data_IF_333147446585
#
_entry.id   IF_333147446585
#
_cell.length_a   1.000
_cell.length_b   1.000
_cell.length_c   1.000
_cell.angle_alpha   90.00
_cell.angle_beta   90.00
_cell.angle_gamma   90.00
#
_symmetry.space_group_name_H-M   'P 1'
#
loop_
_entity.id
_entity.type
_entity.pdbx_description
1 polymer ?
#
# COMPACT_ATOMS: atom_id res chain seq x y z
N UNK A 1 2.00 7.32 -6.85
CA UNK A 1 1.46 8.17 -5.98
C UNK A 1 -0.14 8.31 -6.46
N UNK A 2 -1.15 8.15 -5.53
CA UNK A 2 -2.33 8.05 -6.28
C UNK A 2 -2.59 9.18 -5.86
N UNK A 3 -3.39 10.30 -6.19
CA UNK A 3 -4.41 11.49 -6.10
C UNK A 3 -5.81 10.77 -5.70
N UNK A 4 -6.34 11.46 -4.32
CA UNK A 4 -7.42 10.33 -4.11
C UNK A 4 -8.50 10.68 -5.32
N UNK A 5 -9.34 10.09 -5.61
CA UNK A 5 -10.35 10.24 -6.30
C UNK A 5 -11.41 11.63 -6.22
N UNK A 6 -10.88 12.09 -7.19
CA UNK A 6 -12.01 13.17 -7.67
C UNK A 6 -13.45 12.98 -7.99
N UNK A 7 -14.28 13.16 -6.98
CA UNK A 7 -15.90 12.31 -7.26
C UNK A 7 -16.40 12.58 -8.57
N UNK A 8 -15.57 13.29 -9.79
CA UNK A 8 -15.97 13.26 -11.15
C UNK A 8 -15.01 12.27 -11.83
N UNK A 9 -14.19 11.78 -11.81
CA UNK A 9 -13.29 11.25 -12.98
C UNK A 9 -13.02 9.82 -12.51
N UNK A 10 -13.38 9.01 -11.37
CA UNK A 10 -12.68 7.71 -11.16
C UNK A 10 -11.56 7.37 -11.09
N UNK A 11 -10.96 6.61 -10.98
CA UNK A 11 -9.59 6.09 -10.61
C UNK A 11 -8.40 7.01 -11.40
N UNK A 12 -7.41 7.65 -11.50
CA UNK A 12 -6.25 8.51 -11.47
C UNK A 12 -5.13 7.61 -11.68
N UNK A 13 -4.32 7.41 -12.73
CA UNK A 13 -3.13 6.96 -12.56
C UNK A 13 -2.04 7.84 -13.10
N UNK A 14 -1.18 7.91 -12.31
CA UNK A 14 0.07 9.20 -12.54
C UNK A 14 0.99 8.18 -13.00
N UNK A 15 2.05 8.47 -14.18
CA UNK A 15 2.76 8.17 -14.28
C UNK A 15 4.15 9.20 -15.17
N UNK A 16 5.12 8.77 -15.25
CA UNK A 16 5.89 9.48 -16.42
C UNK A 16 5.83 8.79 -17.55
N UNK A 17 6.04 9.86 -18.86
CA UNK A 17 6.03 8.89 -19.68
C UNK A 17 7.33 8.62 -20.04
N UNK A 18 7.97 7.65 -20.52
CA UNK A 18 8.87 6.86 -21.04
C UNK A 18 9.02 7.62 -22.45
N UNK A 19 8.30 7.79 -23.14
CA UNK A 19 9.02 7.50 -24.77
C UNK A 19 7.28 8.16 -25.34
N UNK A 20 7.61 8.69 -26.68
CA UNK A 20 6.50 8.81 -27.57
C UNK A 20 5.58 10.31 -26.90
N UNK A 21 4.38 10.40 -27.16
CA UNK A 21 3.56 11.45 -27.30
C UNK A 21 2.28 11.01 -26.46
N UNK A 22 1.56 11.48 -25.63
CA UNK A 22 0.26 10.91 -25.19
C UNK A 22 -0.57 11.68 -26.01
N UNK A 23 -1.94 12.01 -25.86
CA UNK A 23 -3.18 12.39 -26.67
C UNK A 23 -4.17 12.31 -25.96
N UNK A 24 -4.95 13.27 -25.89
CA UNK A 24 -6.82 12.76 -25.06
C UNK A 24 -7.26 12.16 -26.17
N UNK A 25 -8.30 11.44 -26.04
CA UNK A 25 -8.90 9.82 -26.80
C UNK A 25 -7.84 8.88 -26.98
N UNK A 26 -7.00 9.23 -26.90
CA UNK A 26 -6.07 7.84 -27.06
C UNK A 26 -6.10 6.60 -26.40
N UNK A 27 -6.20 5.52 -27.46
CA UNK A 27 -6.43 4.00 -27.20
C UNK A 27 -5.61 3.32 -26.84
N UNK A 28 -5.40 2.97 -25.95
CA UNK A 28 -3.44 2.46 -24.50
C UNK A 28 -4.00 0.75 -24.36
N UNK A 29 -3.02 0.01 -24.63
CA UNK A 29 -2.74 -0.89 -23.60
C UNK A 29 -2.04 -1.46 -22.87
N UNK A 30 -2.87 -1.62 -21.57
CA UNK A 30 -2.22 -1.57 -20.51
C UNK A 30 -1.49 -3.39 -19.83
N UNK A 31 -0.57 -3.75 -20.15
CA UNK A 31 0.40 -4.55 -19.45
C UNK A 31 0.84 -4.54 -18.36
N UNK A 32 0.97 -6.07 -17.35
CA UNK A 32 1.76 -5.96 -16.54
C UNK A 32 3.26 -6.00 -16.88
N UNK A 33 3.78 -6.78 -15.45
CA UNK A 33 5.56 -6.93 -14.98
C UNK A 33 5.81 -7.90 -16.01
N UNK A 34 4.57 -8.61 -16.09
CA UNK A 34 4.98 -10.18 -17.41
C UNK A 34 4.83 -9.32 -18.51
N UNK A 35 3.79 -8.95 -19.08
CA UNK A 35 3.47 -8.58 -20.33
C UNK A 35 2.09 -9.07 -20.75
N UNK A 36 2.00 -9.55 -20.09
CA UNK A 36 -0.06 -9.78 -20.36
C UNK A 36 -0.38 -8.76 -20.33
N UNK A 37 -1.62 -8.61 -20.89
CA UNK A 37 -2.54 -7.59 -21.19
C UNK A 37 -3.63 -7.59 -19.86
N UNK A 38 -3.28 -6.42 -19.43
CA UNK A 38 -4.42 -6.04 -18.12
C UNK A 38 -5.87 -5.81 -18.27
N UNK A 39 -5.70 -4.77 -19.25
CA UNK A 39 -6.88 -3.85 -19.71
C UNK A 39 -6.64 -3.13 -21.08
N UNK A 40 -7.59 -2.90 -21.75
CA UNK A 40 -7.45 -2.04 -22.98
C UNK A 40 -8.20 -0.90 -22.65
N UNK A 41 -7.86 1.02 -22.57
CA UNK A 41 -8.26 1.80 -21.90
C UNK A 41 -8.17 2.93 -22.99
N UNK A 42 -9.06 3.92 -22.73
CA UNK A 42 -9.61 5.14 -23.54
C UNK A 42 -8.57 6.11 -22.57
N UNK A 43 -8.03 7.49 -23.14
CA UNK A 43 -7.71 8.18 -22.18
C UNK A 43 -8.74 9.38 -22.69
N UNK A 44 -9.37 9.69 -21.32
CA UNK A 44 -10.38 10.21 -21.05
C UNK A 44 -9.79 11.64 -20.38
N UNK A 45 -8.99 11.49 -19.72
CA UNK A 45 -8.15 13.16 -19.75
C UNK A 45 -6.74 13.19 -19.43
N UNK A 46 -6.31 14.48 -19.49
CA UNK A 46 -5.13 14.32 -19.28
C UNK A 46 -4.62 15.75 -18.33
N UNK A 47 -4.05 15.72 -16.90
CA UNK A 47 -3.34 16.45 -16.30
C UNK A 47 -2.30 16.70 -16.19
N UNK A 48 -1.55 17.73 -15.79
CA UNK A 48 -0.09 18.09 -15.25
C UNK A 48 -0.14 19.04 -14.13
N UNK A 49 0.55 18.91 -13.53
CA UNK A 49 0.89 19.54 -11.81
C UNK A 49 1.98 20.38 -12.14
N UNK A 50 1.40 21.63 -11.95
CA UNK A 50 2.52 22.71 -12.17
C UNK A 50 2.36 23.78 -11.29
N UNK A 51 3.46 23.38 -10.25
CA UNK A 51 3.44 23.85 -9.03
C UNK A 51 2.56 23.48 -8.02
N UNK A 52 1.56 24.08 -7.40
CA UNK A 52 0.53 23.55 -6.62
C UNK A 52 -0.88 23.64 -7.29
N UNK A 53 -1.17 24.04 -8.49
CA UNK A 53 -2.51 23.69 -9.80
C UNK A 53 -1.95 22.74 -10.26
N UNK A 54 -3.11 22.17 -10.64
CA UNK A 54 -2.99 20.85 -11.52
C UNK A 54 -4.12 21.93 -12.81
N UNK A 55 -3.08 21.83 -14.21
CA UNK A 55 -3.37 21.81 -15.08
C UNK A 55 -3.92 20.71 -16.16
N UNK A 56 -5.04 21.08 -16.71
CA UNK A 56 -5.59 19.83 -17.91
C UNK A 56 -5.19 20.21 -19.21
N UNK A 57 -4.64 19.03 -19.91
CA UNK A 57 -3.95 19.37 -21.26
C UNK A 57 -4.50 18.11 -22.38
N UNK A 58 -4.47 18.67 -23.48
CA UNK A 58 -5.03 18.04 -24.56
C UNK A 58 -3.54 17.09 -25.09
N UNK A 59 -2.65 17.11 -24.73
CA UNK A 59 -1.33 16.62 -24.87
C UNK A 59 -0.44 16.85 -24.21
N UNK A 60 0.72 15.63 -23.95
CA UNK A 60 1.52 15.13 -23.05
C UNK A 60 2.56 14.34 -24.14
N UNK A 61 4.39 14.79 -23.55
CA UNK A 61 5.50 14.32 -24.47
C UNK A 61 6.04 13.62 -23.25
N UNK A 62 6.76 12.74 -24.19
CA UNK A 62 8.81 12.13 -23.17
C UNK A 62 9.20 13.06 -21.88
N UNK A 63 9.15 12.45 -21.14
CA UNK A 63 9.77 13.07 -19.94
C UNK A 63 8.47 13.94 -18.94
N UNK A 64 7.21 13.91 -19.19
CA UNK A 64 5.89 14.54 -18.56
C UNK A 64 5.43 13.91 -17.50
N UNK A 65 5.44 14.41 -16.19
CA UNK A 65 4.48 13.48 -15.25
C UNK A 65 3.35 13.84 -15.08
N UNK A 66 2.49 12.72 -15.66
CA UNK A 66 1.03 13.83 -16.28
C UNK A 66 0.12 12.39 -15.24
N UNK A 67 -1.39 12.97 -15.03
CA UNK A 67 -2.39 12.06 -14.35
C UNK A 67 -2.98 11.82 -15.32
N UNK A 68 -3.73 10.64 -15.57
CA UNK A 68 -4.93 10.12 -16.31
C UNK A 68 -5.76 9.82 -16.00
N UNK A 69 -7.01 9.68 -16.79
CA UNK A 69 -8.06 9.02 -16.07
C UNK A 69 -8.71 7.96 -17.76
N UNK A 70 -9.52 6.53 -16.96
CA UNK A 70 -9.73 5.86 -18.02
C UNK A 70 -9.49 4.48 -18.10
N UNK A 71 -8.79 4.01 -17.13
CA UNK A 71 -8.56 2.75 -16.74
C UNK A 71 -9.06 2.29 -15.32
N UNK A 72 -9.51 1.21 -15.33
CA UNK A 72 -10.09 0.56 -13.78
C UNK A 72 -8.86 -0.37 -13.39
N UNK A 73 -8.43 -1.20 -14.05
CA UNK A 73 -7.89 -2.52 -13.64
C UNK A 73 -6.48 -2.17 -13.38
N UNK A 74 -5.95 -0.68 -14.23
CA UNK A 74 -4.40 -0.76 -14.15
C UNK A 74 -3.86 -0.37 -12.73
N UNK A 75 -2.82 -0.79 -12.34
CA UNK A 75 -1.73 -0.32 -10.83
C UNK A 75 -0.68 0.40 -11.23
N UNK A 76 -0.20 0.50 -10.14
CA UNK A 76 1.60 1.78 -10.44
C UNK A 76 2.88 0.51 -10.94
N UNK A 77 2.25 -1.03 -10.87
CA UNK A 77 3.25 -1.55 -11.49
C UNK A 77 2.90 -1.80 -13.24
N UNK A 78 1.89 -0.97 -13.59
CA UNK A 78 1.90 -1.55 -14.60
C UNK A 78 2.28 -0.55 -16.01
N UNK A 79 2.36 -0.78 -16.88
CA UNK A 79 3.04 -0.63 -18.15
C UNK A 79 1.90 0.05 -19.50
N UNK A 80 1.99 1.09 -19.75
CA UNK A 80 0.46 1.85 -20.81
C UNK A 80 1.56 1.81 -21.91
N UNK A 81 1.08 1.13 -22.85
CA UNK A 81 1.41 1.20 -24.29
C UNK A 81 0.34 1.79 -25.61
N UNK A 82 1.41 2.41 -26.65
CA UNK A 82 -0.04 2.51 -27.66
C UNK A 82 -0.49 0.97 -28.11
N UNK A 83 -2.01 1.01 -28.41
CA UNK A 83 -2.73 -0.08 -28.55
C UNK A 83 -2.20 -0.55 -29.59
N UNK A 84 -2.15 -2.28 -29.09
CA UNK A 84 -1.55 -3.60 -29.34
C UNK A 84 -0.16 -3.72 -29.65
N UNK A 85 0.63 -2.68 -28.88
CA UNK A 85 2.31 -2.75 -28.09
C UNK A 85 2.64 -3.12 -26.90
N UNK A 86 3.12 -3.83 -26.55
CA UNK A 86 2.83 -4.72 -25.02
C UNK A 86 4.91 -4.51 -24.29
N UNK A 87 4.83 -3.72 -24.90
CA UNK A 87 6.51 -3.15 -24.03
C UNK A 87 6.29 -2.75 -23.02
N UNK A 88 7.09 -3.83 -21.63
CA UNK A 88 7.46 -3.53 -20.38
C UNK A 88 8.44 -2.67 -20.19
N UNK A 89 8.06 -1.86 -19.27
CA UNK A 89 9.02 -1.14 -18.49
C UNK A 89 9.51 -1.43 -16.70
N UNK A 90 10.46 -1.93 -16.60
CA UNK A 90 10.49 -2.43 -15.22
C UNK A 90 10.01 -1.81 -14.33
N UNK A 91 9.03 -2.10 -13.26
CA UNK A 91 8.60 -1.19 -12.23
C UNK A 91 8.94 -2.51 -11.00
N UNK A 92 9.18 -1.41 -9.57
CA UNK A 92 9.06 -1.84 -8.36
C UNK A 92 8.21 -2.76 -7.99
N UNK A 93 8.25 -4.10 -7.75
CA UNK A 93 7.19 -4.99 -7.20
C UNK A 93 6.57 -4.52 -6.07
N UNK A 94 5.21 -4.59 -5.70
CA UNK A 94 4.50 -4.22 -4.49
C UNK A 94 4.85 -5.20 -3.60
N UNK A 95 5.72 -4.97 -2.54
CA UNK A 95 5.38 -5.75 -1.37
C UNK A 95 3.81 -6.12 -1.05
N UNK A 96 4.19 -7.85 -0.65
CA UNK A 96 3.29 -8.65 -0.28
C UNK A 96 2.72 -8.50 1.05
N UNK A 97 1.04 -8.77 1.09
CA UNK A 97 0.80 -8.37 2.97
C UNK A 97 1.23 -9.22 3.69
N UNK A 98 1.58 -8.97 5.12
CA UNK A 98 2.38 -10.15 5.83
C UNK A 98 1.56 -10.18 6.89
N UNK A 99 0.76 -9.62 6.96
CA UNK A 99 -0.25 -9.78 8.40
C UNK A 99 -1.63 -9.22 7.99
N UNK A 100 -2.52 -9.82 8.75
CA UNK A 100 -4.48 -9.61 8.61
C UNK A 100 -4.56 -9.47 9.98
N UNK A 101 -6.11 -8.71 9.57
CA UNK A 101 -6.76 -8.34 10.65
C UNK A 101 -7.88 -8.29 10.25
N UNK A 102 -9.15 -8.67 11.11
CA UNK A 102 -10.79 -8.91 10.64
C UNK A 102 -11.39 -7.65 11.57
N UNK A 103 -12.24 -6.78 10.54
CA UNK A 103 -12.94 -5.18 10.72
C UNK A 103 -14.23 -5.76 11.11
N UNK A 104 -15.17 -5.14 12.52
CA UNK A 104 -16.05 -5.62 12.71
C UNK A 104 -16.70 -4.12 12.72
N UNK A 105 -18.28 -4.17 12.88
CA UNK A 105 -18.74 -3.09 13.55
C UNK A 105 -18.57 -3.18 14.85
N UNK A 106 -18.58 -2.35 16.00
CA UNK A 106 -18.61 -2.31 17.48
C UNK A 106 -20.40 -3.02 17.39
N UNK A 107 -19.98 -4.06 18.22
CA UNK A 107 -21.68 -4.03 18.65
C UNK A 107 -21.84 -4.66 20.59
N UNK A 108 -20.46 -3.97 20.78
CA UNK A 108 -19.98 -3.44 22.56
C UNK A 108 -21.25 -2.72 23.03
N UNK A 109 -22.03 -2.94 24.56
CA UNK A 109 -22.77 -1.70 25.43
C UNK A 109 -22.29 -0.31 25.23
N UNK A 110 -20.87 -0.24 24.77
CA UNK A 110 -20.07 1.58 24.75
C UNK A 110 -20.69 2.19 23.11
N UNK A 111 -21.03 1.03 22.10
CA UNK A 111 -21.50 1.51 20.97
C UNK A 111 -22.19 2.61 20.69
N UNK A 112 -21.64 3.69 19.49
CA UNK A 112 -22.05 5.05 19.37
C UNK A 112 -21.40 5.81 20.66
N UNK A 113 -20.91 6.14 20.97
CA UNK A 113 -20.31 7.14 21.81
C UNK A 113 -19.56 7.61 21.40
N UNK A 114 -18.40 7.00 20.89
CA UNK A 114 -17.05 7.69 20.20
C UNK A 114 -17.67 8.32 18.80
N UNK A 115 -17.98 7.46 17.82
CA UNK A 115 -18.24 7.42 16.67
C UNK A 115 -19.87 7.46 15.98
N UNK A 116 -19.79 8.19 14.96
CA UNK A 116 -20.96 8.33 14.62
C UNK A 116 -21.03 7.31 13.20
N UNK A 117 -20.35 6.82 12.74
CA UNK A 117 -20.26 5.85 11.54
C UNK A 117 -20.53 4.22 12.15
N UNK A 118 -21.47 3.34 12.18
CA UNK A 118 -21.40 2.24 12.69
C UNK A 118 -21.77 1.18 12.26
N UNK A 119 -22.16 1.98 10.47
CA UNK A 119 -22.46 0.90 9.58
C UNK A 119 -21.34 -0.02 9.03
N UNK A 120 -21.77 -1.25 9.03
CA UNK A 120 -21.03 -2.46 8.55
C UNK A 120 -20.81 -2.18 6.47
N UNK A 121 -21.78 -1.14 6.27
CA UNK A 121 -21.92 -1.02 4.71
C UNK A 121 -20.86 0.10 4.71
N UNK A 122 -20.88 1.12 5.50
CA UNK A 122 -20.48 2.59 5.41
C UNK A 122 -18.57 1.85 6.07
N UNK A 123 -18.52 0.86 6.49
CA UNK A 123 -17.14 0.37 6.67
C UNK A 123 -16.39 -0.20 5.52
N UNK A 124 -17.26 -1.04 4.72
CA UNK A 124 -17.01 -2.20 3.66
C UNK A 124 -16.70 -0.80 2.31
N UNK A 125 -17.85 0.01 2.22
CA UNK A 125 -17.43 1.17 1.50
C UNK A 125 -15.77 2.06 1.38
N UNK A 126 -15.30 2.43 2.98
CA UNK A 126 -14.63 3.16 3.02
C UNK A 126 -13.27 2.74 2.64
N UNK A 127 -13.48 1.07 3.38
CA UNK A 127 -12.37 0.22 2.58
C UNK A 127 -11.63 -0.26 1.53
N UNK A 128 -13.03 -0.32 0.78
CA UNK A 128 -13.25 -0.45 -0.88
C UNK A 128 -12.12 1.21 -1.30
N UNK A 129 -12.63 2.28 -1.33
CA UNK A 129 -11.99 3.17 -1.34
C UNK A 129 -10.46 2.85 -1.15
N UNK A 130 -9.81 3.08 0.03
CA UNK A 130 -8.75 2.96 0.79
C UNK A 130 -7.86 1.97 -0.14
N UNK A 131 -8.42 0.93 -0.44
CA UNK A 131 -7.95 -0.36 -1.14
C UNK A 131 -7.66 -0.19 -2.92
N UNK A 132 -8.60 1.02 -3.23
CA UNK A 132 -8.17 1.61 -4.47
C UNK A 132 -7.27 2.19 -4.66
N UNK A 133 -6.49 3.06 -3.51
CA UNK A 133 -5.38 4.09 -3.70
C UNK A 133 -4.22 2.97 -2.83
N UNK A 134 -4.26 2.40 -1.76
CA UNK A 134 -3.79 1.62 -1.43
C UNK A 134 -3.42 0.36 -2.03
N UNK A 135 -2.08 -0.08 -2.73
CA UNK A 135 -1.60 -1.24 -3.51
C UNK A 135 -1.06 -2.08 -2.77
N UNK A 136 -0.80 -1.86 -1.24
CA UNK A 136 -0.17 -2.84 -0.69
C UNK A 136 -1.71 -3.33 0.39
N UNK A 137 -2.32 -2.67 0.39
CA UNK A 137 -3.92 -2.96 1.27
C UNK A 137 -4.88 -4.29 0.41
N UNK A 138 -4.95 -5.09 1.18
CA UNK A 138 -6.25 -6.08 0.54
C UNK A 138 -7.38 -6.40 1.39
N UNK A 139 -8.28 -6.40 0.75
CA UNK A 139 -9.89 -6.46 1.82
C UNK A 139 -10.48 -7.64 1.42
N UNK A 140 -10.68 -8.57 1.85
CA UNK A 140 -11.76 -9.50 1.84
C UNK A 140 -13.14 -9.76 2.77
N UNK A 141 -13.77 -10.20 1.53
CA UNK A 141 -15.21 -9.96 2.68
C UNK A 141 -16.21 -8.63 2.02
N UNK A 142 -15.62 -7.93 0.77
CA UNK A 142 -16.60 -7.20 0.28
C UNK A 142 -17.42 -7.85 -0.42
N UNK A 143 -17.38 -8.79 -1.21
CA UNK A 143 -18.99 -9.33 -2.10
C UNK A 143 -19.55 -9.78 -1.48
N UNK A 144 -21.16 -9.46 -1.70
CA UNK A 144 -21.98 -10.02 -0.87
C UNK A 144 -22.32 -11.16 -0.88
N UNK A 145 -21.76 -12.02 -1.71
CA UNK A 145 -22.08 -13.62 -1.61
C UNK A 145 -21.74 -14.62 -0.50
N UNK A 146 -20.94 -14.29 0.44
CA UNK A 146 -21.25 -14.79 1.67
C UNK A 146 -21.34 -13.40 2.93
N UNK A 147 -22.65 -14.08 3.85
CA UNK A 147 -22.23 -13.34 4.81
C UNK A 147 -21.34 -13.57 5.80
N UNK A 148 -20.58 -13.24 5.97
CA UNK A 148 -19.00 -12.90 6.75
C UNK A 148 -19.48 -11.56 7.36
N UNK A 149 -19.35 -11.88 8.78
CA UNK A 149 -19.74 -10.75 9.56
C UNK A 149 -18.54 -10.03 9.64
N UNK A 150 -17.33 -10.60 9.05
CA UNK A 150 -15.87 -10.19 9.38
C UNK A 150 -15.43 -9.58 8.44
N UNK A 151 -15.08 -8.68 7.38
CA UNK A 151 -14.01 -7.90 7.05
C UNK A 151 -12.81 -8.08 6.95
N UNK A 152 -12.07 -8.84 6.64
CA UNK A 152 -10.58 -9.06 6.51
C UNK A 152 -9.76 -8.31 5.79
N UNK A 153 -9.02 -7.39 6.87
CA UNK A 153 -8.03 -6.92 5.49
C UNK A 153 -6.74 -7.10 6.00
N UNK A 154 -5.50 -6.92 4.79
CA UNK A 154 -4.25 -7.59 4.66
C UNK A 154 -3.27 -6.43 4.51
N UNK A 155 -2.43 -6.49 5.05
CA UNK A 155 -1.40 -5.08 4.83
C UNK A 155 -0.07 -5.63 5.32
N UNK A 156 1.02 -4.62 4.71
CA UNK A 156 2.39 -4.73 5.12
C UNK A 156 3.10 -5.00 6.50
N UNK A 157 1.94 -4.75 7.60
CA UNK A 157 2.72 -4.91 8.81
C UNK A 157 1.61 -3.74 10.16
N UNK A 158 1.75 -4.06 11.17
CA UNK A 158 1.28 -3.49 12.16
C UNK A 158 0.93 -1.79 11.93
N UNK A 159 2.10 -1.19 11.96
CA UNK A 159 2.17 0.15 11.40
C UNK A 159 1.33 0.66 10.18
N UNK A 160 0.93 -0.11 8.85
CA UNK A 160 0.16 0.31 8.22
C UNK A 160 -1.19 -0.15 7.98
N UNK A 161 -1.79 -1.23 9.06
CA UNK A 161 -2.95 -1.43 9.56
C UNK A 161 -3.35 -0.54 10.14
N UNK A 162 -2.55 -0.06 11.55
CA UNK A 162 -3.07 0.77 12.38
C UNK A 162 -3.33 2.41 12.20
N UNK A 163 -2.67 2.35 11.12
CA UNK A 163 -2.69 4.09 10.72
C UNK A 163 -4.16 4.07 10.06
N UNK A 164 -4.34 2.66 9.26
CA UNK A 164 -5.66 3.24 8.35
C UNK A 164 -6.80 2.87 9.00
N UNK A 165 -6.73 2.18 10.51
CA UNK A 165 -7.80 2.13 11.27
C UNK A 165 -7.66 3.88 12.73
N UNK A 166 -6.84 4.05 12.57
CA UNK A 166 -6.97 5.99 12.91
C UNK A 166 -7.15 6.78 12.52
N UNK A 167 -7.05 6.70 11.23
CA UNK A 167 -7.50 7.86 10.32
C UNK A 167 -8.93 7.22 10.15
N UNK A 168 -9.60 6.03 10.23
CA UNK A 168 -11.15 5.49 9.78
C UNK A 168 -11.25 6.33 11.17
N UNK A 169 -11.17 5.80 12.44
CA UNK A 169 -11.55 6.42 13.67
C UNK A 169 -11.96 8.06 13.74
N UNK A 170 -10.72 8.66 13.48
CA UNK A 170 -10.18 10.50 12.91
C UNK A 170 -11.45 10.64 11.99
N UNK A 171 -12.05 10.39 11.07
CA UNK A 171 -13.20 9.80 10.50
C UNK A 171 -14.51 9.99 11.06
N UNK A 172 -14.53 9.64 12.20
CA UNK A 172 -15.60 9.55 13.20
C UNK A 172 -16.37 7.86 12.80
N UNK A 173 -15.35 6.96 12.44
CA UNK A 173 -15.73 5.28 12.65
C UNK A 173 -15.69 4.89 13.56
N UNK A 174 -16.78 4.30 14.27
CA UNK A 174 -16.51 3.36 15.37
C UNK A 174 -16.51 1.62 15.09
N UNK A 175 -15.29 0.81 15.35
CA UNK A 175 -15.10 -0.28 14.70
C UNK A 175 -14.37 -1.12 15.90
N UNK A 176 -14.61 -2.74 15.73
CA UNK A 176 -13.97 -3.55 16.41
C UNK A 176 -12.92 -4.05 15.56
N UNK A 177 -11.63 -4.21 16.17
CA UNK A 177 -10.12 -5.41 15.58
C UNK A 177 -9.78 -6.53 16.16
N UNK A 178 -9.29 -7.58 15.22
CA UNK A 178 -8.83 -8.41 15.95
C UNK A 178 -7.55 -8.17 16.13
N UNK A 179 -6.78 -9.12 17.16
CA UNK A 179 -5.21 -9.06 17.01
C UNK A 179 -4.86 -9.47 15.33
N UNK A 180 -3.70 -8.82 15.31
CA UNK A 180 -3.13 -9.03 14.07
C UNK A 180 -2.62 -10.83 13.76
N UNK A 181 -2.99 -11.17 12.53
CA UNK A 181 -2.72 -12.67 12.37
C UNK A 181 -1.29 -12.86 11.30
N UNK A 182 -0.46 -13.30 11.47
CA UNK A 182 0.47 -13.55 10.18
C UNK A 182 0.35 -14.02 9.20
N UNK A 183 0.44 -14.02 7.90
CA UNK A 183 0.32 -14.65 6.99
C UNK A 183 1.29 -15.50 6.59
N UNK A 184 0.87 -16.89 6.61
CA UNK A 184 2.01 -18.18 6.11
C UNK A 184 1.89 -17.98 4.81
N UNK A 185 3.32 -18.73 4.04
CA UNK A 185 3.16 -18.95 2.72
C UNK A 185 3.64 -20.16 3.01
N UNK A 186 3.58 -21.17 1.77
CA UNK A 186 3.64 -22.17 1.52
C UNK A 186 4.94 -21.98 -0.06
N UNK A 187 5.98 -22.75 0.56
CA UNK A 187 6.94 -23.14 -0.91
C UNK A 187 6.86 -24.06 -1.58
N UNK A 188 7.58 -24.00 -3.10
CA UNK A 188 7.61 -24.75 -4.32
C UNK A 188 7.17 -26.49 -3.30
N UNK A 189 7.97 -26.73 -2.50
CA UNK A 189 7.99 -28.12 -2.06
C UNK A 189 7.19 -28.38 -0.81
N UNK A 190 6.11 -27.50 -0.56
CA UNK A 190 5.13 -27.25 0.78
C UNK A 190 5.10 -27.28 1.92
N UNK A 191 6.59 -26.26 1.95
CA UNK A 191 6.84 -26.17 3.26
C UNK A 191 6.18 -24.90 3.82
N UNK A 192 5.51 -25.01 5.07
CA UNK A 192 5.40 -23.28 6.02
C UNK A 192 5.97 -22.45 6.05
N UNK A 193 6.06 -21.61 5.18
CA UNK A 193 7.14 -20.07 5.33
C UNK A 193 6.60 -18.78 6.21
N UNK A 194 6.75 -18.65 7.13
CA UNK A 194 6.71 -17.11 7.54
C UNK A 194 7.12 -16.45 7.31
N UNK A 195 7.38 -14.99 7.29
CA UNK A 195 7.55 -13.58 6.91
C UNK A 195 8.75 -13.05 7.97
N UNK A 196 9.92 -13.33 7.26
CA UNK A 196 10.99 -12.51 8.30
C UNK A 196 11.28 -11.04 7.62
N UNK A 197 11.19 -10.55 8.98
CA UNK A 197 11.93 -8.98 8.76
C UNK A 197 13.18 -8.58 9.29
N UNK A 198 13.98 -7.70 8.32
CA UNK A 198 15.38 -7.22 8.75
C UNK A 198 15.10 -5.42 9.74
N UNK A 199 15.61 -5.65 11.20
CA UNK A 199 15.27 -4.89 11.96
C UNK A 199 16.49 -4.54 12.32
N UNK A 200 17.15 -3.26 11.71
CA UNK A 200 17.87 -2.43 12.17
C UNK A 200 18.41 -1.35 13.01
N UNK A 201 18.52 -1.06 14.18
CA UNK A 201 18.50 -0.38 15.49
C UNK A 201 19.82 0.36 15.89
N UNK A 202 19.42 1.92 15.69
CA UNK A 202 20.73 2.38 16.34
C UNK A 202 20.24 3.12 17.64
N UNK A 203 21.22 3.16 18.60
CA UNK A 203 21.50 3.42 20.09
C UNK A 203 22.43 3.46 20.42
N UNK A 204 22.45 4.57 21.67
CA UNK A 204 24.04 4.41 22.50
C UNK A 204 24.17 2.89 22.88
N UNK A 205 25.31 3.12 23.07
CA UNK A 205 25.87 1.63 23.40
C UNK A 205 25.54 1.40 25.10
N UNK A 206 25.18 2.18 25.90
CA UNK A 206 24.38 1.87 27.35
C UNK A 206 22.94 0.75 27.02
N UNK A 207 22.41 0.83 25.67
CA UNK A 207 20.88 0.36 25.72
C UNK A 207 21.01 -1.21 25.05
N UNK A 208 22.37 -1.62 24.43
CA UNK A 208 22.38 -2.71 23.39
C UNK A 208 22.06 -3.75 24.41
N UNK A 209 22.75 -4.09 25.68
CA UNK A 209 22.15 -5.38 26.28
C UNK A 209 20.91 -5.49 26.57
N UNK A 210 20.27 -4.44 26.90
CA UNK A 210 18.75 -4.47 27.00
C UNK A 210 17.79 -4.93 25.65
N UNK A 211 18.63 -3.91 24.53
CA UNK A 211 17.54 -4.78 22.95
C UNK A 211 18.31 -5.90 23.16
N UNK A 212 19.48 -6.16 22.77
CA UNK A 212 19.86 -7.87 22.94
C UNK A 212 18.60 -8.90 23.63
N UNK A 213 18.64 -8.44 24.85
CA UNK A 213 18.23 -9.27 25.56
C UNK A 213 16.41 -9.69 25.12
N UNK A 214 15.60 -8.03 24.68
CA UNK A 214 14.53 -8.32 24.46
C UNK A 214 14.13 -8.71 22.86
N UNK A 215 15.06 -8.40 22.26
CA UNK A 215 15.24 -9.27 20.79
C UNK A 215 15.43 -10.92 20.83
N UNK A 216 16.24 -11.29 21.80
CA UNK A 216 16.64 -12.84 21.93
C UNK A 216 15.02 -13.48 22.27
N UNK A 217 15.11 -12.59 23.60
CA UNK A 217 13.48 -13.25 23.53
C UNK A 217 12.55 -13.17 23.08
N UNK A 218 12.44 -13.03 21.71
CA UNK A 218 11.21 -12.57 20.66
C UNK A 218 11.68 -13.43 19.25
N UNK A 219 12.65 -14.33 19.63
CA UNK A 219 13.60 -15.36 18.67
C UNK A 219 14.35 -14.33 17.44
N UNK A 220 14.34 -13.07 17.81
CA UNK A 220 15.22 -12.63 16.54
C UNK A 220 16.51 -13.22 16.71
N UNK A 221 17.29 -13.33 15.19
CA UNK A 221 18.28 -13.96 15.02
C UNK A 221 19.61 -12.59 14.84
N UNK A 222 20.36 -12.53 16.01
CA UNK A 222 21.38 -11.66 15.45
C UNK A 222 22.70 -11.71 14.25
N UNK A 223 22.32 -10.41 13.56
CA UNK A 223 23.71 -10.66 12.39
C UNK A 223 24.92 -9.86 12.55
N UNK A 224 24.77 -8.61 13.14
CA UNK A 224 25.87 -7.77 13.19
C UNK A 224 25.46 -5.85 14.14
N UNK A 225 26.41 -5.98 14.54
CA UNK A 225 26.85 -4.59 15.13
C UNK A 225 27.88 -3.69 14.45
N UNK A 226 27.85 -2.63 14.76
CA UNK A 226 28.87 -1.62 14.14
C UNK A 226 28.98 -0.25 14.84
N UNK A 227 29.87 0.19 15.13
CA UNK A 227 29.85 1.49 15.35
C UNK A 227 29.90 2.64 14.55
N UNK A 228 29.02 3.59 14.62
CA UNK A 228 28.63 4.30 13.69
C UNK A 228 28.97 6.33 14.39
N UNK A 229 29.96 6.46 13.78
CA UNK A 229 31.07 7.75 14.21
C UNK A 229 29.98 8.94 13.35
N UNK A 230 29.28 9.43 13.64
CA UNK A 230 28.42 10.86 12.63
C UNK A 230 29.53 12.03 13.08
N UNK A 231 30.32 12.68 11.98
CA UNK A 231 30.83 13.72 11.81
C UNK A 231 30.84 14.68 12.50
N UNK A 232 29.46 15.07 13.46
CA UNK A 232 28.92 16.32 13.74
C UNK A 232 28.67 16.47 15.10
N UNK A 233 28.29 15.34 16.21
CA UNK A 233 28.40 15.37 17.37
C UNK A 233 28.87 14.13 17.63
N UNK A 234 30.22 14.48 18.68
CA UNK A 234 30.79 13.11 19.69
C UNK A 234 29.69 11.89 20.31
N UNK A 235 28.48 11.62 19.56
CA UNK A 235 27.96 10.59 20.00
C UNK A 235 28.44 9.25 19.65
N UNK A 236 29.28 8.44 20.18
CA UNK A 236 29.37 7.03 19.93
C UNK A 236 27.76 6.19 19.63
N UNK A 237 27.28 5.97 18.46
CA UNK A 237 25.87 5.18 18.01
C UNK A 237 26.45 3.42 18.06
N UNK A 238 26.01 2.88 18.24
CA UNK A 238 26.01 1.73 17.84
C UNK A 238 24.85 1.18 16.94
N UNK A 239 24.80 0.44 15.65
CA UNK A 239 23.72 -0.06 14.85
C UNK A 239 23.71 -1.56 14.83
N UNK A 240 22.66 -1.98 15.66
CA UNK A 240 22.57 -3.58 15.74
C UNK A 240 21.39 -4.38 14.74
N UNK A 241 21.81 -5.35 13.71
CA UNK A 241 21.04 -5.90 13.22
C UNK A 241 20.64 -7.21 13.60
N UNK A 242 19.42 -7.60 13.39
CA UNK A 242 18.45 -8.71 13.38
C UNK A 242 17.64 -9.17 11.87
N UNK A 243 17.39 -10.06 12.07
CA UNK A 243 16.20 -10.95 11.23
C UNK A 243 15.68 -11.59 12.47
N UNK A 244 14.05 -10.91 12.23
CA UNK A 244 12.73 -11.54 13.32
C UNK A 244 11.29 -11.92 12.47
#
# INVERSE_FOLDING_TARGET
MFLPPNQYFGKMLIGRIESGTLNLNDKLSSVDSEGKLVENGKVQKIMKKYGMETIEMQRAVAGDIVSIAGFSNSTVTNTLNEQGKYTVIPSIPIDPPIMSISVNVNTSPLAGKEGKKLSKNQIKQRLKIESENDVALKVEGIDDKVDSNDIVIKGRGDLHLGLLIEKMRREGFELAVSPPIILFKEDENGNLLEPMEKITIECDPMYVPGIMEKLGNRGAIYESAEEISRDLHQFNWIQIRFTQ
#
